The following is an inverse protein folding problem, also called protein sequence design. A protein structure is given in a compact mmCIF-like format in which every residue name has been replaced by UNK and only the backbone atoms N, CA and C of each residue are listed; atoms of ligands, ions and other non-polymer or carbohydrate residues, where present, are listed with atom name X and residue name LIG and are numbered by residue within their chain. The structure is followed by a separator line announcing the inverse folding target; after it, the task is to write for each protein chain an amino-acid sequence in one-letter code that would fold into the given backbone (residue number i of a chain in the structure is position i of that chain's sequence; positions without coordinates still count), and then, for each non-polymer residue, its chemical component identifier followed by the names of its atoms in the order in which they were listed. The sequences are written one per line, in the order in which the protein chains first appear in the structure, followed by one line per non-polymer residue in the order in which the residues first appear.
data_IF_058677233649
#
_entry.id   IF_058677233649
#
_cell.length_a   1.000
_cell.length_b   1.000
_cell.length_c   1.000
_cell.angle_alpha   90.00
_cell.angle_beta   90.00
_cell.angle_gamma   90.00
#
_symmetry.space_group_name_H-M   'P 1'
#
loop_
_entity.id
_entity.type
_entity.pdbx_description
1 polymer ?
#
# COMPACT_ATOMS: atom_id res chain seq x y z
N UNK A 1 -6.61 12.21 -20.09
CA UNK A 1 -7.22 10.99 -20.94
C UNK A 1 -6.65 9.55 -20.33
N UNK A 2 -7.71 9.12 -20.13
CA UNK A 2 -7.63 7.90 -19.43
C UNK A 2 -7.16 6.23 -20.16
N UNK A 3 -6.77 5.36 -19.57
CA UNK A 3 -6.28 4.37 -20.01
C UNK A 3 -6.88 3.42 -20.19
N UNK A 4 -7.08 2.61 -21.15
CA UNK A 4 -7.70 1.85 -21.31
C UNK A 4 -7.66 0.21 -20.29
N UNK A 5 -8.23 -0.91 -20.19
CA UNK A 5 -8.19 -1.63 -19.18
C UNK A 5 -7.05 -2.55 -20.07
N UNK A 6 -6.79 -2.61 -21.76
CA UNK A 6 -6.35 -2.58 -22.77
C UNK A 6 -4.81 -2.30 -22.37
N UNK A 7 -4.78 -1.31 -22.20
CA UNK A 7 -3.38 -0.10 -22.53
C UNK A 7 -2.78 -0.72 -21.24
N UNK A 8 -3.37 -0.77 -19.74
CA UNK A 8 -3.00 -1.40 -18.80
C UNK A 8 -2.61 -2.97 -18.69
N UNK A 9 -3.02 -3.61 -19.11
CA UNK A 9 -2.43 -4.82 -19.86
C UNK A 9 -1.13 -4.58 -20.38
N UNK A 10 -0.76 -3.75 -20.95
CA UNK A 10 0.37 -3.98 -22.02
C UNK A 10 1.31 -3.13 -21.05
N UNK A 11 1.06 -1.94 -20.08
CA UNK A 11 1.91 -1.44 -19.04
C UNK A 11 2.42 -2.43 -18.07
N UNK A 12 1.67 -3.38 -17.58
CA UNK A 12 1.19 -3.85 -16.49
C UNK A 12 3.38 -4.71 -16.50
N UNK A 13 3.46 -5.48 -17.17
CA UNK A 13 4.79 -6.01 -17.07
C UNK A 13 5.91 -4.93 -17.24
N UNK A 14 6.15 -3.76 -17.65
CA UNK A 14 6.91 -2.48 -17.59
C UNK A 14 7.15 -1.80 -16.07
N UNK A 15 5.15 -1.80 -15.59
CA UNK A 15 4.97 -1.14 -13.96
C UNK A 15 5.91 -2.58 -13.09
N UNK A 16 5.60 -3.69 -12.72
CA UNK A 16 6.26 -4.49 -12.19
C UNK A 16 7.70 -4.78 -12.21
N UNK A 17 8.19 -4.31 -13.72
CA UNK A 17 9.73 -4.69 -13.75
C UNK A 17 10.57 -2.90 -13.35
N UNK A 18 9.34 -1.69 -13.23
CA UNK A 18 10.19 -0.75 -12.68
C UNK A 18 10.32 -0.86 -11.23
N UNK A 19 8.85 -0.98 -10.39
CA UNK A 19 8.87 -2.01 -9.08
C UNK A 19 10.01 -2.61 -8.10
N UNK A 20 10.55 -3.89 -9.21
CA UNK A 20 11.46 -4.38 -9.25
C UNK A 20 12.73 -3.47 -9.07
N UNK A 21 13.23 -2.57 -10.53
CA UNK A 21 14.55 -1.69 -10.41
C UNK A 21 14.96 -1.11 -8.63
N UNK A 22 13.42 -0.47 -8.70
CA UNK A 22 13.26 0.61 -7.24
C UNK A 22 13.41 -0.19 -6.23
N UNK A 23 12.77 -1.32 -5.92
CA UNK A 23 13.31 -2.18 -4.89
C UNK A 23 14.90 -3.10 -4.62
N UNK A 24 15.41 -3.28 -5.90
CA UNK A 24 16.77 -3.49 -5.66
C UNK A 24 17.94 -2.57 -5.48
N UNK A 25 17.35 -1.05 -6.03
CA UNK A 25 18.02 0.41 -5.42
C UNK A 25 17.74 0.11 -3.66
N UNK A 26 17.15 -0.04 -3.33
CA UNK A 26 16.47 0.10 -1.91
C UNK A 26 17.31 -0.75 -1.12
N UNK A 27 17.08 -2.06 -1.56
CA UNK A 27 17.76 -3.17 -1.25
C UNK A 27 19.54 -2.98 -1.54
N UNK A 28 19.88 -2.32 -2.33
CA UNK A 28 21.44 -2.20 -1.93
C UNK A 28 21.57 -1.41 -0.61
N UNK A 29 20.99 -0.20 -0.27
CA UNK A 29 21.59 0.46 0.15
C UNK A 29 20.95 0.15 2.04
N UNK A 30 19.84 -0.86 1.81
CA UNK A 30 19.43 -1.85 2.91
C UNK A 30 20.70 -3.17 3.81
N UNK A 31 21.16 -3.85 2.17
CA UNK A 31 22.19 -4.66 2.70
C UNK A 31 23.08 -4.18 3.37
N UNK A 32 24.01 -2.78 2.90
CA UNK A 32 24.89 -1.99 2.98
C UNK A 32 24.78 -1.74 4.50
N UNK A 33 23.82 -1.13 4.78
CA UNK A 33 23.49 -0.75 6.34
C UNK A 33 23.34 -1.75 7.40
N UNK A 34 23.18 -2.90 6.75
CA UNK A 34 22.93 -3.64 7.46
C UNK A 34 24.31 -4.61 7.85
N UNK A 35 25.07 -4.39 6.88
CA UNK A 35 26.89 -4.89 6.89
C UNK A 35 27.36 -3.78 7.95
N UNK A 36 27.66 -2.82 7.93
CA UNK A 36 28.44 -1.94 8.34
C UNK A 36 27.89 -1.61 10.22
N UNK A 37 27.23 -2.67 10.40
CA UNK A 37 26.80 -2.30 11.76
C UNK A 37 26.02 -1.23 12.74
N UNK A 38 25.98 -0.02 11.37
CA UNK A 38 25.78 1.01 11.99
C UNK A 38 23.96 1.87 12.37
N UNK A 39 23.59 0.22 12.85
CA UNK A 39 22.13 0.51 13.07
C UNK A 39 20.79 1.63 11.87
N UNK A 40 21.51 1.57 11.00
CA UNK A 40 20.72 2.34 10.24
C UNK A 40 20.82 3.78 9.94
N UNK A 41 22.08 4.57 10.45
CA UNK A 41 22.29 5.96 10.92
C UNK A 41 23.01 6.39 9.41
N UNK A 42 23.71 5.28 8.57
CA UNK A 42 24.75 5.88 7.07
C UNK A 42 23.35 5.82 6.23
N UNK A 43 22.34 5.27 6.62
CA UNK A 43 21.09 5.85 5.42
C UNK A 43 20.49 6.30 5.76
N UNK A 44 20.33 7.35 7.08
CA UNK A 44 19.59 8.96 7.15
C UNK A 44 19.96 9.82 6.98
N UNK A 45 19.44 10.45 6.26
CA UNK A 45 19.90 12.05 5.66
C UNK A 45 19.01 12.80 6.21
N UNK A 46 17.90 13.32 6.62
CA UNK A 46 17.43 14.33 7.42
C UNK A 46 16.02 13.97 8.07
N UNK A 47 15.58 14.67 8.96
CA UNK A 47 14.28 14.54 9.32
C UNK A 47 13.54 15.37 8.60
N UNK A 48 12.68 14.95 8.07
CA UNK A 48 11.28 15.64 7.61
C UNK A 48 10.57 16.47 8.88
N UNK A 49 10.00 17.88 8.03
CA UNK A 49 9.45 18.77 9.15
C UNK A 49 8.67 17.82 9.97
N UNK A 50 7.65 16.76 9.64
CA UNK A 50 7.22 15.89 10.66
C UNK A 50 7.52 15.00 11.21
N UNK A 51 8.91 14.97 11.24
CA UNK A 51 9.64 14.33 12.27
C UNK A 51 10.14 12.51 11.43
N UNK A 52 9.31 12.44 10.14
CA UNK A 52 9.97 10.97 9.63
C UNK A 52 10.82 11.15 9.12
N UNK A 53 11.63 9.96 9.37
CA UNK A 53 13.35 9.86 8.97
C UNK A 53 13.17 9.83 7.00
N UNK A 54 13.84 10.98 6.40
CA UNK A 54 14.06 10.62 4.99
C UNK A 54 15.66 9.84 4.91
N UNK A 55 15.62 8.55 4.04
CA UNK A 55 16.44 7.96 3.25
C UNK A 55 17.26 7.86 2.36
N UNK A 56 18.32 7.79 2.15
CA UNK A 56 19.22 7.62 0.82
C UNK A 56 18.11 6.32 0.05
N UNK A 57 17.61 5.50 0.29
CA UNK A 57 16.55 4.21 -0.45
C UNK A 57 15.44 4.67 -0.78
N UNK A 58 14.79 5.94 -0.20
CA UNK A 58 13.75 6.41 -0.35
C UNK A 58 13.49 7.61 -2.24
N UNK A 59 14.91 7.87 -1.75
CA UNK A 59 15.15 9.27 -3.05
C UNK A 59 15.67 8.11 -4.18
N UNK A 60 16.10 7.17 -3.86
CA UNK A 60 16.84 6.40 -5.41
C UNK A 60 15.71 5.97 -5.84
N UNK A 61 14.63 5.15 -5.00
CA UNK A 61 13.58 4.71 -5.68
C UNK A 61 12.60 5.84 -6.31
N UNK A 62 12.34 6.91 -5.44
CA UNK A 62 11.72 8.06 -6.22
C UNK A 62 12.03 8.61 -7.38
N UNK A 63 13.58 8.89 -7.86
CA UNK A 63 13.74 9.19 -9.05
C UNK A 63 13.75 8.12 -10.07
N UNK A 64 13.95 7.12 -9.62
CA UNK A 64 13.55 5.69 -10.35
C UNK A 64 12.29 5.40 -11.31
N UNK A 65 11.26 5.74 -10.07
CA UNK A 65 9.93 5.10 -10.46
C UNK A 65 9.50 6.76 -10.90
N UNK A 66 9.54 7.70 -10.80
CA UNK A 66 9.27 9.25 -11.00
C UNK A 66 9.59 9.24 -12.79
N UNK A 67 10.97 8.63 -13.34
CA UNK A 67 11.25 8.85 -14.67
C UNK A 67 10.82 7.79 -15.37
N UNK A 68 10.62 6.53 -14.76
CA UNK A 68 10.32 5.27 -15.35
C UNK A 68 8.62 5.79 -15.52
N UNK A 69 7.41 6.08 -14.84
CA UNK A 69 6.33 6.32 -15.26
C UNK A 69 6.31 7.63 -16.80
N UNK A 70 7.10 9.26 -16.14
CA UNK A 70 6.89 9.76 -17.25
C UNK A 70 7.50 9.42 -18.38
N UNK A 71 8.22 8.55 -18.44
CA UNK A 71 8.92 7.86 -20.02
C UNK A 71 7.74 7.12 -20.52
N UNK A 72 7.19 6.25 -19.20
CA UNK A 72 6.06 4.96 -20.20
C UNK A 72 4.52 5.70 -19.80
N UNK A 73 4.67 6.75 -19.68
CA UNK A 73 3.06 8.22 -19.44
C UNK A 73 3.31 9.11 -19.63
N UNK A 74 3.83 9.71 -20.50
CA UNK A 74 4.32 10.87 -20.49
C UNK A 74 3.13 12.21 -20.45
N UNK A 75 2.05 11.91 -20.66
CA UNK A 75 0.95 12.78 -20.37
C UNK A 75 0.26 12.60 -18.79
N UNK A 76 0.59 11.19 -18.28
CA UNK A 76 -0.08 11.32 -16.94
C UNK A 76 1.07 11.65 -16.17
N UNK A 77 0.58 12.80 -15.17
CA UNK A 77 1.58 13.24 -14.04
C UNK A 77 1.73 12.04 -12.76
N UNK A 78 2.67 12.36 -12.06
CA UNK A 78 3.02 11.42 -11.01
C UNK A 78 3.34 12.23 -10.13
N UNK A 79 2.77 11.81 -8.84
CA UNK A 79 2.78 12.36 -7.66
C UNK A 79 3.28 11.65 -6.59
N UNK A 80 4.43 11.87 -5.96
CA UNK A 80 5.14 10.94 -4.73
C UNK A 80 5.13 11.84 -3.71
N UNK A 81 5.46 10.63 -2.31
CA UNK A 81 5.38 11.23 -1.56
C UNK A 81 6.64 12.26 -0.97
N UNK A 82 7.60 11.94 -1.84
CA UNK A 82 9.23 12.59 -1.73
C UNK A 82 9.20 13.59 -2.54
N UNK A 83 7.59 14.30 -2.70
CA UNK A 83 7.56 15.63 -4.06
C UNK A 83 7.47 16.71 -2.86
N UNK A 84 8.47 17.83 -3.18
CA UNK A 84 8.39 18.94 -2.32
C UNK A 84 6.88 19.64 -1.99
N UNK A 85 6.44 19.84 -0.52
CA UNK A 85 5.34 20.31 -0.16
C UNK A 85 4.65 21.29 -1.13
N UNK A 86 3.32 21.11 -1.60
CA UNK A 86 2.59 21.86 -2.73
C UNK A 86 2.51 21.71 -4.04
N UNK A 87 3.36 20.58 -4.46
CA UNK A 87 3.41 20.08 -5.36
C UNK A 87 1.89 19.12 -5.69
N UNK A 88 1.77 18.72 -4.84
CA UNK A 88 0.52 17.76 -4.72
C UNK A 88 -0.64 18.32 -5.03
N UNK A 89 -1.93 18.34 -5.95
CA UNK A 89 -2.99 19.29 -6.01
C UNK A 89 -4.01 18.38 -6.42
N UNK A 90 -5.17 18.93 -6.10
CA UNK A 90 -6.78 18.54 -5.96
C UNK A 90 -6.61 17.86 -7.74
N UNK A 91 -6.84 16.57 -8.32
CA UNK A 91 -6.92 16.36 -9.27
C UNK A 91 -8.58 15.66 -9.22
N UNK A 92 -9.06 15.73 -10.25
CA UNK A 92 -10.19 14.75 -10.79
C UNK A 92 -9.94 13.74 -12.18
N UNK A 93 -8.43 14.39 -12.51
CA UNK A 93 -8.11 13.86 -13.97
C UNK A 93 -7.60 12.25 -13.04
N UNK A 94 -6.36 11.68 -14.36
CA UNK A 94 -5.66 10.48 -14.15
C UNK A 94 -4.19 10.69 -13.65
N UNK A 95 -3.85 10.32 -12.67
CA UNK A 95 -2.50 10.50 -12.14
C UNK A 95 -1.57 9.24 -11.99
N UNK A 96 -0.42 8.93 -11.62
CA UNK A 96 0.19 8.37 -11.13
C UNK A 96 0.37 8.91 -9.48
N UNK A 97 0.23 7.80 -8.49
CA UNK A 97 0.36 8.23 -7.06
C UNK A 97 1.46 6.83 -6.37
N UNK A 98 2.58 7.32 -5.81
CA UNK A 98 3.79 6.55 -5.32
C UNK A 98 4.12 7.29 -4.33
N UNK A 99 4.31 5.58 -3.50
CA UNK A 99 5.30 5.84 -2.36
C UNK A 99 6.63 4.88 -2.37
N UNK A 100 7.70 5.41 -2.90
CA UNK A 100 8.92 4.84 -3.21
C UNK A 100 9.16 3.59 -2.06
N UNK A 101 9.14 3.83 -0.77
CA UNK A 101 9.53 3.21 0.37
C UNK A 101 8.47 3.42 1.78
N UNK A 102 7.76 3.09 1.91
CA UNK A 102 6.44 2.57 2.33
C UNK A 102 7.14 1.82 3.84
N UNK A 103 6.72 1.74 5.05
CA UNK A 103 7.72 1.42 5.99
C UNK A 103 8.96 2.16 6.31
N UNK A 104 9.40 3.02 6.14
CA UNK A 104 10.64 3.40 6.90
C UNK A 104 11.01 3.21 8.01
N UNK A 105 10.30 2.76 8.85
CA UNK A 105 10.35 2.03 10.03
C UNK A 105 10.95 0.76 10.22
N UNK A 106 9.88 0.19 9.19
CA UNK A 106 10.70 -1.08 9.31
C UNK A 106 11.82 -1.31 8.25
N UNK A 107 11.91 -0.77 7.48
CA UNK A 107 13.48 -0.57 6.60
C UNK A 107 14.39 -0.46 8.18
N UNK A 108 14.55 0.54 8.82
CA UNK A 108 15.59 0.90 9.98
C UNK A 108 15.24 0.09 10.82
N UNK A 109 14.46 -0.96 11.25
CA UNK A 109 14.50 -1.86 11.92
C UNK A 109 14.92 -3.40 11.54
N UNK A 110 15.41 -3.50 10.18
CA UNK A 110 15.61 -4.85 9.59
C UNK A 110 14.49 -5.67 9.21
N UNK A 111 13.57 -5.65 9.36
CA UNK A 111 12.69 -6.58 9.30
C UNK A 111 12.17 -7.04 7.87
N UNK A 112 12.01 -6.59 6.98
CA UNK A 112 12.22 -6.24 5.63
C UNK A 112 10.72 -6.27 5.51
N UNK A 113 9.87 -6.11 6.27
CA UNK A 113 8.37 -5.19 5.72
C UNK A 113 7.94 -4.33 5.07
N UNK A 114 8.95 -3.63 4.34
CA UNK A 114 8.65 -2.40 3.57
C UNK A 114 8.26 -2.49 2.57
N UNK A 115 7.80 -1.53 1.85
CA UNK A 115 7.12 -1.86 -0.15
C UNK A 115 7.26 -0.84 -0.51
N UNK A 116 7.47 -0.82 -2.09
CA UNK A 116 7.38 -0.09 -3.34
C UNK A 116 5.92 0.04 -3.34
N UNK A 117 4.97 0.98 -3.57
CA UNK A 117 3.97 1.35 -4.01
C UNK A 117 3.49 2.10 -5.19
N UNK A 118 2.74 1.82 -6.28
CA UNK A 118 2.58 2.59 -7.16
C UNK A 118 1.65 2.15 -7.93
N UNK A 119 0.49 3.06 -7.73
CA UNK A 119 -1.11 3.25 -8.17
C UNK A 119 -1.17 4.19 -9.10
N UNK A 120 -2.29 3.91 -10.32
CA UNK A 120 -2.66 4.82 -11.26
C UNK A 120 -3.91 5.36 -10.33
N UNK A 121 -4.28 6.50 -10.07
CA UNK A 121 -5.75 6.78 -9.72
C UNK A 121 -6.36 7.39 -11.09
N UNK A 122 -7.79 7.13 -11.09
CA UNK A 122 -8.57 7.80 -12.55
C UNK A 122 -9.88 8.67 -11.67
N UNK A 123 -10.67 9.90 -11.28
CA UNK A 123 -11.88 10.20 -10.78
C UNK A 123 -11.74 9.85 -9.90
N UNK A 124 -10.43 10.27 -8.82
CA UNK A 124 -10.48 9.96 -7.49
C UNK A 124 -10.35 8.41 -6.55
N UNK A 125 -10.20 7.58 -8.02
CA UNK A 125 -10.40 6.21 -7.29
C UNK A 125 -9.40 5.61 -8.43
N UNK A 126 -8.51 4.46 -7.33
CA UNK A 126 -7.42 3.45 -7.58
C UNK A 126 -7.82 2.45 -8.83
N UNK A 127 -7.69 2.25 -10.05
CA UNK A 127 -7.35 1.81 -11.18
C UNK A 127 -7.14 0.49 -11.15
N UNK A 128 -5.38 0.60 -11.13
CA UNK A 128 -4.54 -0.20 -10.69
C UNK A 128 -3.35 -0.43 -9.91
N UNK A 129 -2.94 -1.19 -9.40
CA UNK A 129 -1.82 -0.96 -8.69
C UNK A 129 -0.93 -1.95 -8.47
N UNK A 130 0.45 -1.20 -7.86
CA UNK A 130 1.73 -2.71 -7.94
C UNK A 130 2.07 -2.26 -6.31
N UNK A 131 2.31 -3.13 -5.22
CA UNK A 131 3.08 -3.20 -4.50
C UNK A 131 3.79 -4.53 -4.02
N UNK A 132 5.11 -3.94 -4.25
CA UNK A 132 6.33 -4.92 -3.89
C UNK A 132 7.18 -5.01 -2.60
N UNK A 133 7.23 -6.00 -2.24
CA UNK A 133 7.58 -5.82 -0.93
C UNK A 133 9.30 -6.72 -1.40
N UNK A 134 10.26 -5.73 -1.29
CA UNK A 134 11.78 -7.03 -1.98
C UNK A 134 12.20 -7.24 -1.28
N UNK A 135 12.59 -7.27 0.16
CA UNK A 135 13.46 -8.01 1.50
C UNK A 135 12.35 -9.21 1.30
N UNK A 136 11.54 -9.50 0.60
CA UNK A 136 10.89 -11.12 0.99
C UNK A 136 10.45 -11.51 -0.47
N UNK A 137 10.68 -10.78 -1.64
CA UNK A 137 10.43 -10.93 -2.51
C UNK A 137 8.92 -11.39 -3.29
N UNK A 138 8.35 -10.64 -2.55
CA UNK A 138 6.68 -10.77 -2.66
C UNK A 138 6.18 -9.32 -3.74
N UNK A 139 5.58 -9.55 -4.46
CA UNK A 139 4.82 -8.78 -5.63
C UNK A 139 3.22 -8.49 -5.75
N UNK A 140 2.65 -7.61 -5.40
CA UNK A 140 1.02 -7.78 -5.70
C UNK A 140 0.75 -6.65 -6.74
N UNK A 141 -0.10 -7.05 -7.70
CA UNK A 141 -0.57 -6.18 -8.55
C UNK A 141 -1.81 -6.61 -8.97
N UNK A 142 -2.50 -5.61 -9.50
CA UNK A 142 -4.33 -6.10 -9.54
C UNK A 142 -5.14 -4.47 -9.96
N UNK A 143 -6.51 -4.55 -9.81
CA UNK A 143 -7.54 -3.67 -9.88
C UNK A 143 -9.18 -3.78 -9.97
N UNK A 144 -9.88 -3.60 -9.62
CA UNK A 144 -11.12 -3.69 -10.10
C UNK A 144 -11.81 -4.21 -10.67
N UNK A 145 -11.25 -4.14 -12.24
CA UNK A 145 -11.48 -4.93 -13.53
C UNK A 145 -10.27 -5.52 -14.05
N UNK A 146 -9.32 -6.20 -13.17
CA UNK A 146 -8.29 -6.99 -13.74
C UNK A 146 -7.98 -8.15 -13.42
N UNK A 147 -8.85 -8.27 -11.53
CA UNK A 147 -8.88 -8.95 -10.62
C UNK A 147 -7.56 -9.04 -9.54
N UNK A 148 -6.69 -9.72 -8.80
CA UNK A 148 -5.49 -9.55 -8.06
C UNK A 148 -4.68 -10.58 -8.45
N UNK A 149 -3.52 -10.66 -8.18
CA UNK A 149 -2.02 -11.18 -8.31
C UNK A 149 -1.16 -11.12 -7.17
N UNK A 150 -1.09 -12.44 -7.11
CA UNK A 150 0.89 -12.08 -6.29
C UNK A 150 1.68 -13.34 -6.90
N UNK A 151 3.04 -12.50 -7.36
CA UNK A 151 4.32 -13.79 -7.58
C UNK A 151 4.93 -13.44 -6.36
N UNK A 152 6.01 -14.69 -5.82
CA UNK A 152 6.34 -14.93 -5.07
C UNK A 152 7.49 -16.02 -6.11
N UNK A 153 8.87 -16.13 -5.68
CA UNK A 153 9.62 -17.35 -5.73
C UNK A 153 9.31 -18.96 -6.47
N UNK A 154 7.91 -19.00 -5.79
CA UNK A 154 7.08 -20.25 -6.39
C UNK A 154 5.94 -20.30 -7.04
N UNK A 155 5.83 -19.29 -7.85
CA UNK A 155 5.35 -18.40 -8.78
C UNK A 155 3.97 -17.75 -8.27
N UNK A 156 3.52 -17.63 -9.49
CA UNK A 156 2.11 -16.59 -9.77
C UNK A 156 0.93 -17.12 -9.59
N UNK A 157 -0.12 -16.61 -8.38
CA UNK A 157 -1.25 -17.01 -7.82
C UNK A 157 -2.12 -15.75 -8.14
N UNK A 158 -3.26 -16.25 -8.57
CA UNK A 158 -4.69 -14.92 -8.51
C UNK A 158 -5.03 -14.72 -6.80
N UNK A 159 -4.91 -13.82 -6.72
CA UNK A 159 -5.65 -13.84 -5.13
C UNK A 159 -7.33 -13.30 -4.85
N UNK A 160 -7.93 -14.16 -4.09
CA UNK A 160 -9.16 -13.96 -3.92
C UNK A 160 -9.34 -13.51 -2.40
N UNK A 161 -9.97 -12.53 -1.73
CA UNK A 161 -10.57 -12.57 -0.55
C UNK A 161 -11.28 -13.83 0.35
N UNK A 162 -10.93 -14.09 1.75
CA UNK A 162 -11.78 -14.86 1.74
C UNK A 162 -13.44 -14.88 1.99
N UNK A 163 -14.25 -15.72 1.31
CA UNK A 163 -15.37 -15.74 1.19
C UNK A 163 -15.97 -16.47 2.48
N UNK A 164 -15.53 -16.42 3.79
CA UNK A 164 -16.36 -17.15 4.93
C UNK A 164 -16.56 -16.13 5.44
N UNK A 165 -18.30 -16.58 6.06
CA UNK A 165 -19.09 -15.37 6.49
C UNK A 165 -18.57 -14.81 7.49
N UNK A 166 -18.66 -13.38 7.95
CA UNK A 166 -18.42 -12.79 9.02
C UNK A 166 -19.09 -13.78 10.56
N UNK A 167 -19.95 -14.76 10.09
CA UNK A 167 -20.02 -15.53 11.37
C UNK A 167 -19.58 -16.14 11.76
N UNK A 168 -18.21 -16.33 11.13
CA UNK A 168 -16.62 -17.47 12.19
C UNK A 168 -16.72 -17.21 13.23
N UNK A 169 -16.39 -17.93 13.81
CA UNK A 169 -16.42 -17.97 15.51
C UNK A 169 -14.98 -17.01 15.89
N UNK A 170 -14.47 -17.26 14.93
CA UNK A 170 -12.81 -15.99 14.69
C UNK A 170 -12.96 -15.18 13.63
N UNK A 171 -12.47 -14.03 13.88
CA UNK A 171 -12.24 -12.81 12.73
C UNK A 171 -10.44 -12.93 13.16
N UNK A 172 -10.08 -12.55 11.68
CA UNK A 172 -8.45 -12.21 11.31
C UNK A 172 -8.61 -11.16 11.09
N UNK A 173 -7.88 -10.73 12.13
CA UNK A 173 -7.45 -8.87 11.97
C UNK A 173 -6.25 -8.46 11.99
N UNK A 174 -6.17 -8.30 10.72
CA UNK A 174 -4.66 -7.29 10.48
C UNK A 174 -4.15 -6.31 11.21
N UNK A 175 -2.97 -6.25 12.25
CA UNK A 175 -3.04 -5.10 12.92
C UNK A 175 -1.23 -4.78 12.47
N UNK A 176 -0.94 -3.12 13.28
CA UNK A 176 0.41 -3.19 12.83
C UNK A 176 1.29 -3.74 13.85
N UNK A 177 2.57 -4.37 14.32
CA UNK A 177 3.21 -4.73 14.99
C UNK A 177 3.34 -3.64 15.97
N UNK A 178 3.77 -2.56 15.75
CA UNK A 178 4.38 -1.43 16.42
C UNK A 178 2.93 -0.72 17.08
N UNK A 179 1.90 -0.55 16.57
CA UNK A 179 1.00 0.83 16.66
C UNK A 179 -0.65 0.12 16.89
N UNK A 180 -0.71 -0.34 17.98
CA UNK A 180 -2.14 -0.51 18.12
C UNK A 180 -2.58 0.32 19.42
N UNK A 181 -3.13 1.57 18.87
CA UNK A 181 -3.99 2.57 18.94
C UNK A 181 -5.19 2.09 20.04
N UNK A 182 -5.75 2.96 21.40
CA UNK A 182 -6.77 2.91 21.59
C UNK A 182 -8.11 2.70 20.98
N UNK A 183 -8.57 3.12 19.67
CA UNK A 183 -9.44 3.23 19.25
C UNK A 183 -9.40 1.65 18.35
N UNK A 184 -8.19 1.29 17.75
CA UNK A 184 -7.86 -0.07 16.85
C UNK A 184 -8.63 -1.14 17.80
N UNK A 185 -7.65 -0.97 19.33
CA UNK A 185 -8.24 -1.96 20.48
C UNK A 185 -9.76 -2.04 20.48
N UNK A 186 -10.61 -0.76 20.88
CA UNK A 186 -11.83 -1.13 20.84
C UNK A 186 -12.71 -1.08 19.59
N UNK A 187 -12.49 -0.69 18.44
CA UNK A 187 -12.66 -1.78 17.08
C UNK A 187 -12.45 -3.37 17.53
N UNK A 188 -11.48 -3.49 17.49
CA UNK A 188 -11.35 -5.26 17.89
C UNK A 188 -11.86 -5.80 18.62
N UNK A 189 -11.91 -5.35 20.16
CA UNK A 189 -13.01 -5.83 20.98
C UNK A 189 -14.62 -6.02 20.44
N UNK A 190 -14.88 -5.50 19.18
CA UNK A 190 -16.59 -5.49 19.03
C UNK A 190 -16.61 -6.99 18.38
N UNK A 191 -15.65 -7.53 17.86
CA UNK A 191 -15.48 -9.16 17.88
C UNK A 191 -15.20 -9.72 18.76
N UNK A 192 -16.80 -11.23 18.86
CA UNK A 192 -16.19 -12.21 20.06
C UNK A 192 -15.29 -12.75 20.12
N UNK A 193 -14.39 -13.11 18.80
CA UNK A 193 -13.46 -14.00 18.85
C UNK A 193 -12.34 -13.74 17.44
N UNK A 194 -10.85 -13.05 17.95
CA UNK A 194 -10.12 -12.31 16.95
C UNK A 194 -8.88 -12.92 16.81
N UNK A 195 -7.97 -13.44 16.01
CA UNK A 195 -6.59 -13.73 15.57
C UNK A 195 -6.14 -12.60 15.42
N UNK A 196 -5.09 -12.13 15.55
CA UNK A 196 -4.16 -11.59 15.25
C UNK A 196 -3.48 -11.28 13.80
N UNK A 197 -3.32 -10.76 13.24
CA UNK A 197 -2.05 -11.09 11.77
C UNK A 197 -1.35 -9.95 11.80
N UNK A 198 -0.31 -9.99 12.00
CA UNK A 198 1.17 -9.06 11.76
C UNK A 198 1.78 -8.69 10.63
N UNK A 199 1.39 -7.89 10.25
CA UNK A 199 2.54 -7.08 8.87
C UNK A 199 2.65 -5.81 8.78
N UNK A 200 3.93 -5.25 7.65
CA UNK A 200 3.88 -3.47 8.62
C UNK A 200 4.13 -3.04 6.69
N UNK A 201 3.65 -1.92 7.00
CA UNK A 201 3.69 -1.39 5.47
C UNK A 201 2.29 -1.68 4.97
N UNK A 202 2.02 -1.40 3.60
CA UNK A 202 1.01 -1.81 2.60
C UNK A 202 0.32 -3.43 2.45
N UNK A 203 1.50 -4.46 3.03
CA UNK A 203 1.25 -5.47 2.91
C UNK A 203 0.28 -6.30 3.75
N UNK A 204 -0.12 -5.15 4.91
CA UNK A 204 -1.85 -5.58 5.34
C UNK A 204 -2.77 -5.35 4.73
N UNK A 205 -3.37 -4.68 3.31
CA UNK A 205 -3.49 -4.78 2.59
C UNK A 205 -3.80 -6.05 1.77
N UNK A 206 -2.58 -6.43 1.72
CA UNK A 206 -2.41 -7.84 1.11
C UNK A 206 -2.40 -8.82 1.57
N UNK A 207 -2.49 -8.59 3.00
CA UNK A 207 -2.80 -9.91 3.90
C UNK A 207 -4.57 -10.31 3.82
N UNK A 208 -5.11 -9.29 3.39
CA UNK A 208 -6.61 -9.48 3.28
C UNK A 208 -6.44 -10.03 1.90
N UNK A 209 -6.27 -9.32 0.72
CA UNK A 209 -6.15 -9.81 -0.79
C UNK A 209 -6.13 -11.18 -0.55
N UNK A 210 -4.91 -12.02 -0.09
CA UNK A 210 -4.17 -13.20 -0.27
C UNK A 210 -5.78 -13.96 0.62
N UNK A 211 -6.76 -13.57 1.47
CA UNK A 211 -7.29 -14.60 2.18
C UNK A 211 -6.99 -14.94 3.32
N UNK A 212 -5.59 -13.82 3.71
CA UNK A 212 -5.25 -14.90 4.90
C UNK A 212 -5.68 -14.17 6.27
N UNK A 213 -6.14 -12.83 6.17
CA UNK A 213 -6.61 -12.17 6.97
C UNK A 213 -8.46 -11.46 6.20
N UNK A 214 -9.41 -11.69 7.49
CA UNK A 214 -10.52 -10.76 7.39
C UNK A 214 -10.95 -9.31 7.00
N UNK A 215 -9.71 -8.68 8.12
CA UNK A 215 -10.22 -7.55 8.42
C UNK A 215 -8.58 -6.59 8.86
N UNK A 216 -8.53 -5.54 7.99
CA UNK A 216 -7.92 -4.39 8.64
C UNK A 216 -8.10 -3.49 9.02
N UNK A 217 -8.42 -3.03 10.22
CA UNK A 217 -8.76 -1.38 10.48
C UNK A 217 -7.40 -0.37 10.24
N UNK A 218 -7.69 0.89 9.83
CA UNK A 218 -6.58 1.70 10.46
C UNK A 218 -7.26 3.34 10.57
N UNK A 219 -7.29 3.13 12.27
CA UNK A 219 -8.09 4.41 13.00
C UNK A 219 -6.85 4.94 13.52
N UNK A 220 -6.03 5.30 12.66
CA UNK A 220 -4.46 6.48 13.08
C UNK A 220 -4.28 7.31 11.56
N UNK A 221 -3.66 7.87 11.41
CA UNK A 221 -3.42 9.28 10.51
C UNK A 221 -2.11 7.83 9.20
N UNK A 222 -2.57 8.31 7.65
CA UNK A 222 -2.05 7.73 6.74
C UNK A 222 -2.03 8.80 5.75
N UNK A 223 -1.56 8.65 4.26
CA UNK A 223 -1.49 9.42 3.16
C UNK A 223 -2.14 8.83 2.57
N UNK A 224 -2.62 9.37 1.52
CA UNK A 224 -2.91 8.77 0.12
C UNK A 224 -2.39 7.70 -0.60
N UNK A 225 -0.44 8.07 -0.57
CA UNK A 225 0.52 6.93 -1.02
C UNK A 225 0.34 5.71 -0.33
N UNK A 226 -0.04 5.59 0.88
CA UNK A 226 0.41 4.49 1.54
C UNK A 226 -0.81 3.15 1.70
N UNK A 227 -2.11 4.10 0.80
CA UNK A 227 -2.77 3.29 0.98
C UNK A 227 -3.45 2.92 -0.85
N UNK A 228 -3.42 3.95 -1.72
CA UNK A 228 -3.90 3.62 -3.42
C UNK A 228 -3.33 2.37 -3.75
N UNK A 229 -2.05 2.11 -3.70
CA UNK A 229 -1.60 0.16 -4.28
C UNK A 229 -2.30 -0.50 -4.07
N UNK A 230 -2.12 -0.14 -2.54
CA UNK A 230 -2.69 -1.94 -2.32
C UNK A 230 -4.76 -1.65 -1.67
N UNK A 231 -5.29 -0.58 -2.16
CA UNK A 231 -6.25 -0.58 -2.37
C UNK A 231 -6.99 -1.03 -3.68
N UNK A 232 -5.95 -0.83 -4.60
CA UNK A 232 -6.91 -1.46 -5.91
C UNK A 232 -6.19 -2.77 -5.88
N UNK A 233 -5.55 -3.39 -5.46
CA UNK A 233 -4.97 -4.96 -5.41
C UNK A 233 -5.95 -5.20 -4.48
N UNK A 234 -6.45 -5.15 -3.59
CA UNK A 234 -7.68 -5.54 -2.62
C UNK A 234 -8.63 -5.80 -3.12
N UNK A 235 -9.28 -4.24 -4.12
CA UNK A 235 -10.29 -4.26 -4.64
C UNK A 235 -10.42 -5.42 -5.91
N UNK A 236 -9.35 -5.95 -6.76
CA UNK A 236 -8.70 -6.87 -7.57
C UNK A 236 -9.31 -8.11 -7.11
N UNK A 237 -8.60 -8.59 -6.13
CA UNK A 237 -9.07 -9.70 -5.25
C UNK A 237 -10.89 -9.96 -4.76
N UNK A 238 -11.59 -8.97 -4.45
CA UNK A 238 -12.86 -8.81 -4.11
C UNK A 238 -13.38 -8.29 -2.94
N UNK A 239 -12.04 -7.89 -2.43
CA UNK A 239 -11.94 -7.09 -1.08
C UNK A 239 -12.58 -5.61 -1.54
N UNK A 240 -13.09 -4.92 -0.19
CA UNK A 240 -13.68 -3.60 0.12
C UNK A 240 -12.98 -2.74 0.86
N UNK A 241 -12.84 -1.33 0.42
CA UNK A 241 -11.97 -0.25 1.81
C UNK A 241 -12.74 0.86 1.73
N UNK A 242 -13.40 1.45 3.20
CA UNK A 242 -14.02 2.27 3.17
C UNK A 242 -13.69 2.96 4.56
N UNK A 243 -13.92 4.35 4.45
CA UNK A 243 -14.04 5.25 6.03
C UNK A 243 -15.34 4.51 7.03
N UNK A 244 -14.76 4.49 8.19
CA UNK A 244 -15.45 4.16 9.23
C UNK A 244 -17.33 4.23 9.43
N UNK A 245 -17.48 5.54 8.41
CA UNK A 245 -19.29 5.35 7.86
C UNK A 245 -19.78 4.99 6.78
N UNK A 246 -18.32 4.34 6.40
CA UNK A 246 -19.18 3.23 4.89
C UNK A 246 -18.53 4.10 3.52
N UNK A 247 -18.36 5.02 3.59
CA UNK A 247 -18.02 6.02 1.93
C UNK A 247 -16.60 5.06 1.77
N UNK A 248 -16.59 4.67 0.25
CA UNK A 248 -15.59 4.60 -0.53
C UNK A 248 -14.14 5.51 0.13
N UNK A 249 -13.07 5.54 0.07
CA UNK A 249 -11.58 6.04 0.31
C UNK A 249 -11.59 7.15 -0.97
N UNK A 250 -11.04 8.08 -1.23
CA UNK A 250 -11.04 8.98 -2.19
C UNK A 250 -9.95 9.68 -2.02
N UNK A 251 -9.24 9.76 -3.28
CA UNK A 251 -7.59 10.37 -3.56
C UNK A 251 -7.55 11.47 -4.80
N UNK A 252 -6.82 11.99 -4.61
CA UNK A 252 -6.51 13.38 -5.31
C UNK A 252 -6.93 14.31 -4.18
N UNK A 253 -7.03 14.47 -2.95
CA UNK A 253 -7.73 15.21 -2.48
C UNK A 253 -6.78 16.31 -2.08
N UNK A 254 -7.09 17.97 -1.91
CA UNK A 254 -6.39 18.48 -1.49
C UNK A 254 -5.78 18.40 -0.11
N UNK A 255 -6.19 18.14 0.75
CA UNK A 255 -5.40 17.20 1.86
C UNK A 255 -5.25 15.92 1.74
N UNK A 256 -3.76 15.34 1.50
CA UNK A 256 -3.17 14.19 1.07
C UNK A 256 -3.64 12.91 2.48
N UNK A 257 -3.92 13.41 3.65
CA UNK A 257 -4.50 12.63 4.81
C UNK A 257 -5.56 11.97 4.55
N UNK A 258 -5.61 10.41 4.45
CA UNK A 258 -7.28 9.46 4.83
C UNK A 258 -7.58 9.63 5.84
N UNK A 259 -9.14 10.08 6.14
CA UNK A 259 -10.08 9.62 7.31
C UNK A 259 -9.33 8.08 7.66
N UNK A 260 -10.09 7.43 9.09
CA UNK A 260 -9.96 6.44 9.22
C UNK A 260 -10.68 5.61 8.74
N UNK A 261 -9.79 3.86 8.16
CA UNK A 261 -10.74 3.32 7.38
C UNK A 261 -10.28 1.92 7.65
N UNK A 262 -11.31 1.01 7.21
CA UNK A 262 -11.33 0.00 7.36
C UNK A 262 -11.22 -0.97 5.68
N UNK A 263 -9.97 -1.54 5.68
CA UNK A 263 -9.76 -2.82 4.66
C UNK A 263 -10.46 -4.06 5.20
N UNK A 264 -11.48 -4.85 4.20
CA UNK A 264 -12.41 -5.78 4.39
C UNK A 264 -12.25 -6.72 3.61
N UNK A 265 -12.65 -7.89 3.62
CA UNK A 265 -13.08 -9.34 2.92
C UNK A 265 -14.58 -8.65 2.47
N UNK A 266 -15.19 -8.53 3.50
CA UNK A 266 -16.68 -7.85 3.32
C UNK A 266 -17.11 -7.02 3.03
N UNK A 267 -18.22 -6.39 2.35
CA UNK A 267 -18.62 -4.98 2.44
C UNK A 267 -19.17 -4.61 3.60
N UNK A 268 -19.33 -3.25 3.80
CA UNK A 268 -19.40 -2.46 4.76
C UNK A 268 -20.75 -3.24 5.87
N UNK A 269 -21.57 -3.24 5.16
CA UNK A 269 -23.06 -3.45 5.91
C UNK A 269 -22.91 -5.15 6.81
N UNK A 270 -21.88 -5.67 6.45
CA UNK A 270 -21.86 -6.79 6.93
C UNK A 270 -20.96 -6.85 8.42
N UNK A 271 -20.07 -5.79 8.94
CA UNK A 271 -19.26 -5.32 9.56
C UNK A 271 -19.85 -5.15 10.92
N UNK A 272 -19.78 -5.56 11.86
CA UNK A 272 -20.19 -5.04 13.44
C UNK A 272 -20.06 -3.12 13.69
N UNK A 273 -20.28 -2.54 12.87
CA UNK A 273 -20.00 -0.88 12.98
C UNK A 273 -21.15 -0.42 13.96
N UNK A 274 -22.12 -0.84 14.36
CA UNK A 274 -22.93 -0.46 15.01
C UNK A 274 -23.09 -0.83 16.32
N UNK A 275 -22.92 0.10 17.40
CA UNK A 275 -22.58 -0.09 19.17
C UNK A 275 -22.59 1.34 19.19
#
# INVERSE_FOLDING_TARGET
MSLTKHDLQNLQPRLMELAVRAGDAILEIYDGARHDGDGGRSAQLDNKADDSPLTLADLAAHDMICEGLQWLTPHIPVVSEEDEPGHYRESDGCFWLIDPLDGTKEFLAFNGEFTVNIALICAGTPQFGVVYAPALDEMYWGGRHFGAFRKRPSGIRALHVSLKHPQRDTVRVVASKSHLNAETREFIARFSNTDLVQAGSSLKFCRVAEGNADIYPRLAPTCEWDTAAAQAVLEGAGGHVFDVFGSPLRYGKADVLNPSFIASAAPFAALPMQG
#
